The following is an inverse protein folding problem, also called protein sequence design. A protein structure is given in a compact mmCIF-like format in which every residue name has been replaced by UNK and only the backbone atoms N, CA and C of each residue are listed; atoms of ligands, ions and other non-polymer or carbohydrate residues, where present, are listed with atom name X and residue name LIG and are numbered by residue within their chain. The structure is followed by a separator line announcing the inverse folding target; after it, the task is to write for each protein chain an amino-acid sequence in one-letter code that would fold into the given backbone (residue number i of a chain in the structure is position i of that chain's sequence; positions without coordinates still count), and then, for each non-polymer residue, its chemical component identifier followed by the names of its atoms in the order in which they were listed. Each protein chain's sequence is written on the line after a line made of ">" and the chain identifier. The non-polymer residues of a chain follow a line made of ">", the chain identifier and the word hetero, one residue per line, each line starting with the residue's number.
data_IF_218208966710
#
_entry.id   IF_218208966710
#
_cell.length_a   1.000
_cell.length_b   1.000
_cell.length_c   1.000
_cell.angle_alpha   90.00
_cell.angle_beta   90.00
_cell.angle_gamma   90.00
#
_symmetry.space_group_name_H-M   'P 1'
#
loop_
_entity.id
_entity.type
_entity.pdbx_description
1 polymer ?
#
# COMPACT_ATOMS: atom_id res chain seq x y z
N UNK A 1 49.94 -42.60 -45.12
CA UNK A 1 48.52 -42.42 -45.16
C UNK A 1 48.07 -41.53 -44.25
N UNK A 2 47.45 -40.56 -45.01
CA UNK A 2 46.55 -39.42 -44.70
C UNK A 2 45.32 -39.42 -43.79
N UNK A 3 44.65 -39.05 -42.63
CA UNK A 3 43.73 -38.85 -42.12
C UNK A 3 42.64 -38.10 -42.49
N UNK A 4 42.10 -38.65 -42.84
CA UNK A 4 40.55 -37.86 -43.28
C UNK A 4 39.85 -37.05 -41.98
N UNK A 5 39.93 -35.98 -42.01
CA UNK A 5 39.04 -35.20 -41.31
C UNK A 5 37.61 -34.73 -41.64
N UNK A 6 36.67 -35.19 -40.89
CA UNK A 6 35.51 -35.28 -40.95
C UNK A 6 34.77 -33.91 -40.88
N UNK A 7 33.84 -33.33 -41.91
CA UNK A 7 33.40 -32.18 -41.64
C UNK A 7 32.29 -32.36 -40.24
N UNK A 8 32.50 -31.05 -39.47
CA UNK A 8 31.55 -30.73 -38.44
C UNK A 8 30.83 -29.97 -38.75
N UNK A 9 29.53 -30.55 -38.99
CA UNK A 9 28.12 -30.18 -39.16
C UNK A 9 27.65 -29.06 -37.72
N UNK A 10 28.30 -27.59 -38.01
CA UNK A 10 27.48 -26.75 -37.27
C UNK A 10 26.38 -26.52 -36.91
N UNK A 11 25.67 -27.22 -36.03
CA UNK A 11 23.98 -27.53 -35.80
C UNK A 11 23.66 -25.38 -35.22
N UNK A 12 23.14 -25.19 -36.06
CA UNK A 12 23.03 -23.76 -35.89
C UNK A 12 21.54 -24.05 -34.81
N UNK A 13 22.05 -23.58 -33.52
CA UNK A 13 20.97 -23.24 -32.55
C UNK A 13 20.63 -21.91 -32.72
N UNK A 14 18.96 -22.19 -33.20
CA UNK A 14 18.26 -21.09 -33.65
C UNK A 14 18.28 -20.57 -31.89
N UNK A 15 18.80 -19.22 -31.79
CA UNK A 15 18.68 -18.02 -30.30
C UNK A 15 17.40 -17.97 -30.61
N UNK A 16 16.23 -17.99 -29.83
CA UNK A 16 14.96 -17.44 -30.26
C UNK A 16 15.79 -15.59 -29.82
N UNK A 17 15.20 -15.09 -30.56
CA UNK A 17 15.31 -13.58 -31.14
C UNK A 17 14.56 -12.65 -29.33
N UNK A 18 15.35 -11.87 -28.73
CA UNK A 18 15.21 -11.10 -27.48
C UNK A 18 14.26 -10.25 -27.71
N UNK A 19 13.08 -10.52 -28.73
CA UNK A 19 11.19 -9.75 -28.51
C UNK A 19 10.53 -10.43 -28.60
N UNK A 20 10.58 -11.91 -27.19
CA UNK A 20 9.48 -12.57 -27.09
C UNK A 20 9.43 -12.40 -25.75
N UNK A 21 9.27 -11.71 -24.75
CA UNK A 21 9.17 -11.95 -23.81
C UNK A 21 8.11 -10.07 -23.83
N UNK A 22 7.65 -10.08 -24.65
CA UNK A 22 6.20 -8.98 -24.48
C UNK A 22 5.32 -9.40 -23.53
N UNK A 23 5.92 -9.12 -22.39
CA UNK A 23 5.08 -9.41 -21.69
C UNK A 23 3.27 -8.38 -21.79
N UNK A 24 2.51 -9.15 -21.85
CA UNK A 24 1.16 -8.66 -22.52
C UNK A 24 0.51 -7.57 -22.01
N UNK A 25 1.18 -6.29 -21.96
CA UNK A 25 1.30 -4.97 -21.18
C UNK A 25 -1.01 -4.81 -21.75
N UNK A 26 -1.29 -4.82 -20.53
CA UNK A 26 -2.55 -4.39 -20.51
C UNK A 26 -3.17 -3.37 -21.38
N UNK A 27 -4.40 -3.19 -21.59
CA UNK A 27 -4.59 -1.84 -22.75
C UNK A 27 -5.04 -1.03 -21.12
N UNK A 28 -5.42 -1.04 -20.03
CA UNK A 28 -5.60 -0.46 -18.97
C UNK A 28 -5.99 -0.89 -18.14
N UNK A 29 -5.48 -0.23 -16.83
CA UNK A 29 -5.35 -0.36 -15.41
C UNK A 29 -5.65 0.72 -14.42
N UNK A 30 -6.04 -0.52 -13.35
CA UNK A 30 -7.09 0.31 -12.47
C UNK A 30 -6.07 1.08 -11.38
N UNK A 31 -5.96 2.19 -10.66
CA UNK A 31 -5.18 3.38 -9.77
C UNK A 31 -6.06 2.92 -8.31
N UNK A 32 -5.15 2.29 -7.60
CA UNK A 32 -5.79 1.90 -6.31
C UNK A 32 -4.56 2.67 -5.61
N UNK A 33 -5.90 3.40 -4.52
CA UNK A 33 -5.21 4.13 -3.24
C UNK A 33 -5.43 3.30 -2.16
N UNK A 34 -4.48 3.27 -0.68
CA UNK A 34 -4.53 2.47 0.13
C UNK A 34 -4.54 3.37 1.79
N UNK A 35 -5.81 2.48 2.70
CA UNK A 35 -5.19 3.07 3.72
C UNK A 35 -5.27 2.21 4.46
N UNK A 36 -4.81 2.16 6.05
CA UNK A 36 -4.73 1.54 7.14
C UNK A 36 -6.33 1.17 7.95
N UNK A 37 -6.47 -0.32 7.88
CA UNK A 37 -7.81 0.06 8.71
C UNK A 37 -7.48 -1.02 10.37
N UNK A 38 -6.78 -1.84 9.67
CA UNK A 38 -5.95 -2.50 11.61
C UNK A 38 -4.60 -2.56 11.52
N UNK A 39 -3.88 -2.09 12.81
CA UNK A 39 -3.06 -2.17 13.06
C UNK A 39 -3.00 -3.14 14.46
N UNK A 40 -2.17 -4.18 15.07
CA UNK A 40 -1.82 -4.58 15.91
C UNK A 40 -0.38 -5.19 16.36
N UNK A 41 0.21 -4.93 17.24
CA UNK A 41 1.28 -5.53 18.04
C UNK A 41 1.37 -6.28 19.03
N UNK A 42 2.33 -7.17 19.85
CA UNK A 42 2.51 -7.31 21.33
C UNK A 42 3.24 -6.66 22.11
N UNK A 43 2.98 -5.70 23.12
CA UNK A 43 3.98 -5.01 23.85
C UNK A 43 4.70 -6.22 24.79
N UNK A 44 5.26 -5.03 25.84
CA UNK A 44 6.86 -5.81 26.44
C UNK A 44 6.07 -6.62 27.54
N UNK A 45 4.93 -5.84 27.94
CA UNK A 45 4.34 -6.67 28.89
C UNK A 45 3.33 -8.42 28.98
N UNK A 46 2.97 -8.09 27.33
CA UNK A 46 2.51 -9.30 26.57
C UNK A 46 0.99 -8.77 26.66
N UNK A 47 0.71 -7.58 26.49
CA UNK A 47 -0.71 -7.16 26.02
C UNK A 47 -0.71 -7.02 24.35
N UNK A 48 -1.81 -7.81 23.88
CA UNK A 48 -1.85 -7.65 22.45
C UNK A 48 -2.79 -5.92 22.26
N UNK A 49 -2.32 -5.16 21.44
CA UNK A 49 -2.73 -3.83 21.54
C UNK A 49 -2.88 -3.76 19.79
N UNK A 50 -4.67 -3.69 19.76
CA UNK A 50 -4.89 -3.55 18.81
C UNK A 50 -5.57 -2.68 18.52
N UNK A 51 -5.05 -1.49 16.98
CA UNK A 51 -5.95 -0.37 16.64
C UNK A 51 -6.64 -0.97 15.59
N UNK A 52 -8.57 -0.85 15.46
CA UNK A 52 -8.90 -0.55 14.57
C UNK A 52 -9.90 0.75 13.97
N UNK A 53 -10.12 0.64 12.44
CA UNK A 53 -11.08 1.64 12.26
C UNK A 53 -12.20 1.16 11.92
N UNK A 54 -13.21 1.74 12.79
CA UNK A 54 -15.01 1.21 12.44
C UNK A 54 -15.25 2.62 12.06
N UNK A 55 -15.45 2.66 10.69
CA UNK A 55 -16.25 4.09 9.98
C UNK A 55 -15.28 4.81 9.68
N UNK A 56 -15.00 5.60 10.52
CA UNK A 56 -13.97 6.80 10.45
C UNK A 56 -13.48 7.01 11.84
N UNK A 57 -13.86 6.04 12.81
CA UNK A 57 -13.11 6.29 14.18
C UNK A 57 -12.42 5.19 14.51
N UNK A 58 -11.01 5.71 15.12
CA UNK A 58 -9.91 4.73 15.30
C UNK A 58 -10.17 4.36 16.67
N UNK A 59 -10.10 3.15 16.85
CA UNK A 59 -10.68 2.13 18.60
C UNK A 59 -9.33 1.89 19.08
N UNK A 60 -8.89 2.02 20.29
CA UNK A 60 -7.50 1.25 20.89
C UNK A 60 -8.57 0.33 21.54
N UNK A 61 -8.16 -1.74 21.23
CA UNK A 61 -8.62 -2.60 22.21
C UNK A 61 -7.31 -3.06 22.49
N UNK A 62 -7.43 -3.58 24.21
CA UNK A 62 -6.32 -4.49 24.56
C UNK A 62 -7.02 -5.66 24.93
N UNK A 63 -6.08 -6.84 24.39
CA UNK A 63 -6.34 -8.16 24.41
C UNK A 63 -8.62 -8.21 24.32
N UNK A 64 -8.18 -7.96 23.42
CA UNK A 64 -9.66 -7.86 22.96
C UNK A 64 -10.95 -6.81 23.50
N UNK A 65 -10.61 -6.20 24.52
CA UNK A 65 -11.24 -5.43 25.38
C UNK A 65 -11.27 -4.06 24.86
N UNK A 66 -12.37 -3.24 24.48
CA UNK A 66 -12.53 -1.90 24.18
C UNK A 66 -11.57 -0.92 25.16
N UNK A 67 -10.74 -0.30 24.79
CA UNK A 67 -10.06 0.97 25.96
C UNK A 67 -10.45 2.14 25.62
N UNK A 68 -10.17 2.17 24.24
CA UNK A 68 -10.14 3.42 23.88
C UNK A 68 -11.01 4.00 22.79
N UNK A 69 -11.54 4.90 22.70
CA UNK A 69 -12.85 5.27 21.64
C UNK A 69 -12.70 6.52 20.78
N UNK A 70 -12.62 6.48 19.39
CA UNK A 70 -12.19 7.34 18.43
C UNK A 70 -11.18 8.58 19.22
N UNK A 71 -9.75 7.13 18.92
CA UNK A 71 -8.63 7.90 19.72
C UNK A 71 -8.00 8.80 18.43
N UNK A 72 -7.67 10.20 18.52
CA UNK A 72 -6.61 11.29 18.43
C UNK A 72 -5.95 11.02 17.88
N UNK A 73 -4.83 10.50 18.72
CA UNK A 73 -3.48 10.29 17.97
C UNK A 73 -2.77 8.83 18.94
N UNK A 74 -1.85 8.67 17.97
CA UNK A 74 -1.31 7.26 18.40
C UNK A 74 0.43 7.51 17.81
N UNK A 75 1.07 8.33 19.38
CA UNK A 75 2.87 8.55 18.98
C UNK A 75 3.31 7.34 19.03
N UNK A 76 4.08 7.60 18.23
CA UNK A 76 5.55 6.42 18.48
C UNK A 76 6.65 7.12 18.15
N UNK A 77 7.63 6.73 19.04
CA UNK A 77 9.31 6.92 19.63
C UNK A 77 9.95 5.71 18.98
N UNK A 78 10.20 5.95 18.16
CA UNK A 78 11.13 5.00 16.90
C UNK A 78 12.74 4.36 17.46
N UNK A 79 13.00 5.52 18.25
CA UNK A 79 14.29 5.55 19.03
C UNK A 79 13.88 4.96 20.33
N UNK A 80 13.47 5.33 20.97
CA UNK A 80 13.17 4.70 22.45
C UNK A 80 12.12 3.51 22.38
N UNK A 81 11.56 2.74 21.08
CA UNK A 81 10.70 1.48 21.25
C UNK A 81 9.44 1.69 21.65
N UNK A 82 8.97 3.35 22.02
CA UNK A 82 7.36 3.31 22.79
C UNK A 82 6.57 3.92 21.80
N UNK A 83 5.49 3.52 22.48
CA UNK A 83 3.98 4.53 21.83
C UNK A 83 3.60 5.16 23.20
N UNK A 84 2.66 5.94 23.07
CA UNK A 84 1.99 7.22 23.39
C UNK A 84 0.31 6.84 23.24
N UNK A 85 -0.37 7.06 23.64
CA UNK A 85 -1.90 6.97 23.44
C UNK A 85 -2.65 7.76 24.43
N UNK A 86 -4.23 7.96 24.59
CA UNK A 86 -4.26 8.67 25.34
C UNK A 86 -4.40 8.73 27.11
N UNK A 87 -4.61 6.86 27.32
CA UNK A 87 -4.27 6.48 28.84
C UNK A 87 -2.97 6.56 29.70
N UNK A 88 -1.74 6.33 28.36
CA UNK A 88 -0.36 5.70 28.52
C UNK A 88 0.55 5.97 27.90
N UNK A 89 1.71 5.32 27.98
CA UNK A 89 2.86 4.71 27.37
C UNK A 89 3.11 3.70 27.58
N UNK A 90 3.46 2.69 26.78
CA UNK A 90 3.90 1.14 26.09
C UNK A 90 5.31 1.26 25.46
N UNK A 91 5.63 0.00 26.09
CA UNK A 91 6.79 -0.35 25.15
C UNK A 91 7.01 -1.39 23.92
N UNK A 92 7.40 -1.23 22.91
CA UNK A 92 7.21 -2.34 21.72
C UNK A 92 8.14 -3.56 22.21
N UNK A 93 7.86 -4.77 21.68
CA UNK A 93 8.58 -5.98 22.09
C UNK A 93 9.72 -5.43 21.13
N UNK A 94 11.04 -6.43 21.29
CA UNK A 94 12.55 -6.36 20.51
C UNK A 94 11.69 -7.19 19.23
N UNK A 95 10.94 -7.88 18.81
CA UNK A 95 10.90 -8.44 18.40
C UNK A 95 9.43 -7.90 16.89
N UNK A 96 8.89 -6.92 17.54
CA UNK A 96 8.16 -6.01 16.74
C UNK A 96 8.62 -5.24 15.76
N UNK A 97 8.10 -5.40 14.17
CA UNK A 97 8.82 -4.23 13.14
C UNK A 97 8.47 -2.70 14.03
N UNK A 98 9.12 -1.74 13.97
CA UNK A 98 8.24 -0.38 14.36
C UNK A 98 8.20 0.00 13.51
N UNK A 99 9.26 0.35 12.35
CA UNK A 99 8.77 0.59 10.80
C UNK A 99 7.92 0.59 10.24
N UNK A 100 7.41 -1.10 10.33
CA UNK A 100 5.93 -1.20 9.95
C UNK A 100 4.74 -0.37 10.66
N UNK A 101 4.93 -0.82 11.58
CA UNK A 101 3.45 -0.43 12.43
C UNK A 101 3.83 1.11 12.50
N UNK A 102 4.72 1.75 12.42
CA UNK A 102 4.84 3.68 12.13
C UNK A 102 4.59 3.94 10.59
N UNK A 103 4.72 3.02 9.84
CA UNK A 103 4.04 2.52 8.38
C UNK A 103 2.47 2.86 8.69
N UNK A 104 2.13 1.76 8.92
CA UNK A 104 0.80 1.53 9.46
C UNK A 104 -0.32 2.37 9.69
N UNK A 105 0.37 3.57 11.08
CA UNK A 105 -0.20 3.95 12.11
C UNK A 105 -0.58 5.34 10.91
N UNK A 106 0.78 5.54 10.33
CA UNK A 106 0.47 6.98 9.69
C UNK A 106 -0.25 6.98 8.57
N UNK A 107 -0.45 5.55 8.01
CA UNK A 107 -1.57 5.68 6.87
C UNK A 107 -3.24 5.39 7.76
N UNK A 108 -3.10 4.94 9.04
CA UNK A 108 -4.49 4.46 9.28
C UNK A 108 -4.89 6.53 9.88
N UNK A 109 -4.17 7.25 10.01
CA UNK A 109 -3.96 8.30 10.42
C UNK A 109 -4.10 9.42 9.57
N UNK A 110 -4.01 8.97 8.38
CA UNK A 110 -4.17 9.55 7.66
C UNK A 110 -5.48 10.79 6.99
N UNK A 111 -5.09 12.17 7.11
CA UNK A 111 -6.53 12.82 6.85
C UNK A 111 -6.85 12.92 5.66
N UNK A 112 -8.49 12.78 5.50
CA UNK A 112 -9.64 12.67 4.87
C UNK A 112 -9.29 13.66 3.55
N UNK A 113 -9.44 14.80 4.39
CA UNK A 113 -9.12 16.14 3.27
C UNK A 113 -7.70 15.84 2.40
N UNK A 114 -6.49 15.80 3.38
CA UNK A 114 -5.23 15.59 2.58
C UNK A 114 -5.60 14.62 1.18
N UNK A 115 -6.30 13.49 1.31
CA UNK A 115 -6.45 12.53 0.65
C UNK A 115 -7.32 12.86 -0.43
N UNK A 116 -8.55 13.39 -0.33
CA UNK A 116 -9.35 14.09 -1.14
C UNK A 116 -8.73 15.53 -1.94
N UNK A 117 -8.46 16.49 -1.38
CA UNK A 117 -7.01 17.40 -2.40
C UNK A 117 -6.02 16.48 -3.12
N UNK A 118 -5.64 15.56 -2.55
CA UNK A 118 -4.44 14.81 -3.58
C UNK A 118 -5.39 14.05 -4.54
N UNK A 119 -6.48 13.69 -4.29
CA UNK A 119 -7.03 12.49 -5.55
C UNK A 119 -7.43 14.06 -6.06
N UNK A 120 -7.91 15.33 -6.14
CA UNK A 120 -8.26 15.99 -6.92
C UNK A 120 -7.03 16.62 -7.57
N UNK A 121 -5.97 17.01 -7.22
CA UNK A 121 -4.92 17.74 -7.09
C UNK A 121 -3.72 17.36 -8.68
N UNK A 122 -4.12 15.60 -8.11
CA UNK A 122 -2.74 14.71 -9.01
C UNK A 122 -3.82 14.03 -10.12
N UNK A 123 -5.10 13.46 -9.82
CA UNK A 123 -5.54 12.70 -10.42
C UNK A 123 -6.65 13.49 -11.16
N UNK A 124 -7.06 14.97 -10.89
CA UNK A 124 -8.04 15.59 -11.58
C UNK A 124 -9.64 15.22 -11.41
N UNK A 125 -9.72 14.71 -10.62
CA UNK A 125 -11.13 14.09 -9.75
C UNK A 125 -12.35 15.31 -9.66
N UNK A 126 -12.79 15.61 -9.31
CA UNK A 126 -13.98 16.69 -8.88
C UNK A 126 -14.13 16.14 -7.77
N UNK A 127 -14.62 17.49 -7.01
CA UNK A 127 -14.50 17.04 -5.14
C UNK A 127 -16.02 15.96 -4.78
N UNK A 128 -17.04 15.72 -5.49
CA UNK A 128 -17.69 14.61 -5.49
C UNK A 128 -17.06 13.43 -5.47
N UNK A 129 -16.49 12.55 -6.84
CA UNK A 129 -15.48 11.40 -7.09
C UNK A 129 -14.32 11.62 -5.75
N UNK A 130 -13.87 12.65 -5.74
CA UNK A 130 -12.63 12.49 -4.45
C UNK A 130 -12.99 11.99 -3.23
N UNK A 131 -14.11 12.76 -2.52
CA UNK A 131 -14.97 12.30 -1.50
C UNK A 131 -15.53 10.85 -1.42
N UNK A 132 -16.30 10.27 -2.51
CA UNK A 132 -16.21 9.03 -2.49
C UNK A 132 -15.02 8.08 -2.61
N UNK A 133 -14.10 8.28 -3.54
CA UNK A 133 -13.07 7.40 -2.92
C UNK A 133 -12.19 7.54 -1.87
N UNK A 134 -12.00 9.09 -1.61
CA UNK A 134 -11.86 9.08 0.32
C UNK A 134 -12.28 7.94 0.89
N UNK A 135 -13.84 8.23 1.15
CA UNK A 135 -14.32 7.46 2.07
C UNK A 135 -14.52 6.18 1.61
N UNK A 136 -14.55 5.34 0.73
CA UNK A 136 -14.29 3.93 0.00
C UNK A 136 -12.54 3.53 0.92
N UNK A 137 -11.56 4.01 0.50
CA UNK A 137 -10.94 3.95 1.04
C UNK A 137 -10.39 3.99 2.73
N UNK A 138 -10.84 4.67 3.44
CA UNK A 138 -10.98 5.01 4.66
C UNK A 138 -11.69 3.76 5.62
N UNK A 139 -12.87 3.62 4.81
CA UNK A 139 -13.84 2.14 5.31
C UNK A 139 -13.51 0.88 5.32
N UNK A 140 -12.54 1.09 4.17
CA UNK A 140 -12.51 -0.52 3.53
C UNK A 140 -10.80 -0.74 3.13
N UNK A 141 -10.14 0.45 3.13
CA UNK A 141 -8.48 -0.32 3.37
C UNK A 141 -8.00 0.23 1.96
N UNK A 142 -8.85 0.35 0.98
CA UNK A 142 -8.74 0.54 -0.26
C UNK A 142 -9.95 1.13 -0.93
N UNK A 143 -8.94 1.56 -2.64
CA UNK A 143 -10.22 2.54 -3.01
C UNK A 143 -9.49 2.27 -4.48
N UNK A 144 -10.31 2.20 -5.67
CA UNK A 144 -10.01 2.37 -6.70
C UNK A 144 -10.41 3.75 -7.16
N UNK A 145 -9.50 4.63 -7.50
CA UNK A 145 -9.43 5.99 -8.11
C UNK A 145 -9.76 5.95 -9.27
N UNK A 146 -10.02 5.03 -10.23
CA UNK A 146 -10.45 4.97 -11.63
C UNK A 146 -9.03 3.86 -12.59
N UNK A 147 -9.62 3.96 -13.77
CA UNK A 147 -9.09 3.16 -14.47
C UNK A 147 -8.67 3.70 -15.90
N UNK A 148 -7.52 3.52 -16.39
CA UNK A 148 -6.59 4.25 -17.34
C UNK A 148 -5.80 3.62 -17.68
N UNK A 149 -5.46 4.74 -19.14
CA UNK A 149 -4.15 3.99 -19.60
C UNK A 149 -2.90 4.03 -18.92
N UNK A 150 -1.96 3.29 -19.43
CA UNK A 150 -0.56 2.93 -18.40
C UNK A 150 0.08 4.30 -18.12
N UNK A 151 0.55 5.30 -18.94
CA UNK A 151 0.81 5.80 -19.09
C UNK A 151 0.48 7.06 -18.11
N UNK A 152 -1.13 7.54 -18.05
CA UNK A 152 -1.71 8.01 -17.35
C UNK A 152 -1.96 7.51 -15.72
N UNK A 153 -2.10 6.46 -15.72
CA UNK A 153 -1.75 5.39 -14.46
C UNK A 153 -0.77 5.99 -13.49
N UNK A 154 0.23 5.31 -14.54
CA UNK A 154 1.87 5.59 -13.73
C UNK A 154 2.30 6.69 -13.35
N UNK A 155 1.87 7.48 -14.24
CA UNK A 155 2.15 9.18 -13.50
C UNK A 155 1.17 9.87 -12.19
N UNK A 156 -0.03 9.42 -12.30
CA UNK A 156 -1.28 9.99 -11.23
C UNK A 156 -0.41 8.94 -10.08
N UNK A 157 0.02 7.57 -10.29
CA UNK A 157 0.55 6.81 -8.64
C UNK A 157 1.44 7.39 -8.61
N UNK A 158 2.92 7.64 -9.26
CA UNK A 158 4.09 8.34 -9.11
C UNK A 158 3.51 9.68 -8.20
N UNK A 159 2.48 10.51 -8.56
CA UNK A 159 2.05 11.97 -8.14
C UNK A 159 1.72 11.54 -6.91
N UNK A 160 0.82 10.42 -6.43
CA UNK A 160 0.57 10.41 -5.60
C UNK A 160 1.34 9.61 -3.97
N UNK A 161 2.18 9.01 -4.74
CA UNK A 161 3.17 8.51 -3.86
C UNK A 161 4.43 9.79 -3.53
N UNK A 162 4.82 10.76 -4.15
CA UNK A 162 5.68 11.83 -4.46
C UNK A 162 4.53 12.57 -2.74
N UNK A 163 3.66 12.51 -3.15
CA UNK A 163 2.79 12.74 -1.82
C UNK A 163 2.92 12.44 -0.48
N UNK A 164 3.37 11.08 -0.62
CA UNK A 164 3.42 10.24 0.53
C UNK A 164 2.09 9.12 0.59
N UNK A 165 0.98 8.87 -0.17
CA UNK A 165 0.21 8.12 0.07
C UNK A 165 0.92 6.86 -0.71
N UNK A 166 -0.31 6.04 0.09
CA UNK A 166 -0.23 4.27 -0.96
C UNK A 166 -0.72 4.54 -1.66
N UNK A 167 -0.23 3.99 -2.99
CA UNK A 167 -0.94 3.73 -4.06
C UNK A 167 -0.36 2.68 -4.64
N UNK A 168 -1.25 2.46 -5.90
CA UNK A 168 -0.23 0.84 -6.98
C UNK A 168 -1.44 1.11 -8.34
N UNK A 169 -1.09 0.23 -8.97
CA UNK A 169 -1.77 0.32 -10.20
C UNK A 169 -1.77 -1.17 -10.84
N UNK A 170 -3.10 -1.57 -11.46
CA UNK A 170 -3.20 -2.87 -11.24
C UNK A 170 -3.68 -3.35 -12.82
N UNK A 171 -3.29 -4.04 -14.04
CA UNK A 171 -3.99 -4.16 -15.06
C UNK A 171 -4.88 -4.77 -15.08
N UNK A 172 -6.00 -4.37 -15.57
CA UNK A 172 -6.93 -5.03 -15.82
C UNK A 172 -7.42 -5.68 -17.25
N UNK A 173 -8.21 -6.65 -16.50
CA UNK A 173 -7.95 -7.90 -17.29
C UNK A 173 -9.40 -8.01 -18.07
N UNK A 174 -9.41 -8.29 -19.67
CA UNK A 174 -10.25 -7.92 -20.54
C UNK A 174 -11.51 -9.12 -20.29
N UNK A 175 -12.64 -8.81 -19.28
CA UNK A 175 -13.57 -9.74 -19.10
C UNK A 175 -14.43 -9.17 -17.62
N UNK A 176 -14.82 -8.28 -17.41
CA UNK A 176 -15.42 -7.32 -15.81
C UNK A 176 -16.36 -6.21 -16.77
#
# INVERSE_FOLDING_TARGET
>A
MPVRESPTQTIAVSVPRLDEVKQKRADRYRLLVFTEILLSFTDTDGDNIRLQKEGIAINEYVNDKLEIRSMQYFDIDVRARSYHDPTGRGWFRPSEDVEEIVRKRDLMFLERDFLARCLMTVCGLTESSAYQVMMTAHTEGMAVVGTYAFETAELYCTGLKAKGLSADILPVEDGE
#
